data_IF_284939883463
#
_entry.id   IF_284939883463
#
_cell.length_a   1.000
_cell.length_b   1.000
_cell.length_c   1.000
_cell.angle_alpha   90.00
_cell.angle_beta   90.00
_cell.angle_gamma   90.00
#
_symmetry.space_group_name_H-M   'P 1'
#
loop_
_entity.id
_entity.type
_entity.pdbx_description
1 polymer ?
#
# COMPACT_ATOMS: atom_id res chain seq x y z
N UNK A 1 -22.53 -4.53 -2.36
CA UNK A 1 -22.88 -6.21 -1.75
C UNK A 1 -22.34 -7.21 -2.91
N UNK A 2 -20.98 -8.46 -2.82
CA UNK A 2 -20.46 -9.21 -3.41
C UNK A 2 -21.66 -10.22 -3.53
N UNK A 3 -22.63 -10.69 -2.90
CA UNK A 3 -23.44 -11.63 -3.23
C UNK A 3 -23.14 -13.48 -3.16
N UNK A 4 -22.02 -12.95 -1.92
CA UNK A 4 -21.24 -14.29 -1.45
C UNK A 4 -21.84 -14.90 -0.10
N UNK A 5 -21.35 -15.63 0.27
CA UNK A 5 -21.46 -16.39 1.69
C UNK A 5 -20.91 -15.36 2.66
N UNK A 6 -21.20 -15.23 3.86
CA UNK A 6 -20.56 -14.34 4.72
C UNK A 6 -19.13 -15.24 5.67
N UNK A 7 -19.24 -16.91 5.72
CA UNK A 7 -18.22 -17.49 6.04
C UNK A 7 -16.92 -17.41 5.17
N UNK A 8 -17.02 -17.20 3.74
CA UNK A 8 -15.84 -16.70 3.10
C UNK A 8 -15.14 -15.37 3.52
N UNK A 9 -15.97 -14.17 3.61
CA UNK A 9 -15.72 -13.24 4.41
C UNK A 9 -14.96 -13.14 5.79
N UNK A 10 -15.17 -14.02 6.55
CA UNK A 10 -15.36 -14.28 7.99
C UNK A 10 -13.55 -13.46 8.17
N UNK A 11 -12.63 -14.73 8.07
CA UNK A 11 -11.27 -14.86 8.01
C UNK A 11 -10.81 -13.56 7.79
N UNK A 12 -10.95 -13.12 6.49
CA UNK A 12 -10.40 -11.71 5.97
C UNK A 12 -10.88 -10.20 7.02
N UNK A 13 -12.17 -10.49 7.58
CA UNK A 13 -12.98 -8.88 8.23
C UNK A 13 -12.76 -9.26 9.76
N UNK A 14 -11.86 -10.45 10.14
CA UNK A 14 -11.61 -10.66 11.52
C UNK A 14 -10.33 -11.23 12.13
N UNK A 15 -9.05 -11.19 10.75
CA UNK A 15 -8.21 -11.14 10.90
C UNK A 15 -7.66 -12.83 11.48
N UNK A 16 -8.59 -13.87 11.53
CA UNK A 16 -8.61 -15.09 11.82
C UNK A 16 -8.24 -16.18 10.99
N UNK A 17 -7.27 -16.53 10.66
CA UNK A 17 -7.24 -17.58 9.52
C UNK A 17 -6.64 -18.71 10.26
N UNK A 18 -7.35 -19.79 9.35
CA UNK A 18 -7.06 -21.17 9.66
C UNK A 18 -5.63 -21.79 9.83
N UNK A 19 -5.08 -22.06 10.83
CA UNK A 19 -3.38 -22.59 10.45
C UNK A 19 -3.08 -24.27 10.64
N UNK A 20 -3.01 -24.70 9.29
CA UNK A 20 -2.71 -26.05 9.24
C UNK A 20 -4.55 -27.09 9.54
N UNK A 21 -4.90 -27.76 10.06
CA UNK A 21 -6.12 -28.42 10.35
C UNK A 21 -6.33 -27.84 11.94
N UNK A 22 -6.05 -26.75 12.72
CA UNK A 22 -7.23 -25.99 13.40
C UNK A 22 -8.22 -25.04 12.87
N UNK A 23 -9.15 -25.00 13.38
CA UNK A 23 -10.61 -24.34 12.70
C UNK A 23 -9.93 -23.03 13.26
N UNK A 24 -11.09 -21.80 12.28
CA UNK A 24 -10.90 -20.48 12.83
C UNK A 24 -10.74 -19.98 14.11
N UNK A 25 -11.85 -20.64 14.85
CA UNK A 25 -11.98 -20.46 16.33
C UNK A 25 -10.92 -20.57 17.34
N UNK A 26 -9.55 -20.97 16.91
CA UNK A 26 -8.71 -21.65 17.71
C UNK A 26 -7.62 -20.75 17.02
N UNK A 27 -7.70 -19.80 16.10
CA UNK A 27 -6.81 -19.11 15.44
C UNK A 27 -6.32 -17.37 16.35
N UNK A 28 -5.16 -17.05 16.55
CA UNK A 28 -4.89 -15.68 17.25
C UNK A 28 -5.85 -14.83 16.21
N UNK A 29 -6.59 -13.92 16.47
CA UNK A 29 -6.23 -12.76 15.65
C UNK A 29 -5.02 -11.62 15.31
N UNK A 30 -4.52 -11.88 13.90
CA UNK A 30 -2.99 -11.08 13.59
C UNK A 30 -3.97 -9.63 14.09
N UNK A 31 -3.28 -8.80 14.65
CA UNK A 31 -3.38 -7.12 14.58
C UNK A 31 -3.12 -6.46 13.41
N UNK A 32 -4.42 -5.45 12.92
CA UNK A 32 -4.45 -4.85 12.09
C UNK A 32 -4.53 -5.36 10.84
N UNK A 33 -4.93 -6.23 10.30
CA UNK A 33 -4.84 -7.35 9.42
C UNK A 33 -6.24 -6.28 8.20
N UNK A 34 -6.85 -5.96 8.61
CA UNK A 34 -7.41 -4.83 8.24
C UNK A 34 -7.99 -3.23 8.78
N UNK A 35 -7.85 -2.37 8.45
CA UNK A 35 -7.77 -1.35 8.84
C UNK A 35 -8.44 -0.43 8.00
N UNK A 36 -9.49 0.25 7.84
CA UNK A 36 -10.41 1.35 7.39
C UNK A 36 -10.45 2.66 7.31
N UNK A 37 -9.76 2.82 8.62
CA UNK A 37 -10.04 4.37 8.75
C UNK A 37 -8.83 4.81 10.24
N UNK A 38 -8.07 4.34 10.83
CA UNK A 38 -7.35 3.80 11.63
C UNK A 38 -5.91 3.92 11.09
N UNK A 39 -4.81 5.26 11.32
CA UNK A 39 -3.59 5.69 11.13
C UNK A 39 -3.76 6.22 9.62
N UNK A 40 -5.10 6.75 9.74
CA UNK A 40 -5.16 7.43 8.15
C UNK A 40 -5.29 6.48 6.65
N UNK A 41 -5.73 5.07 7.06
CA UNK A 41 -5.36 3.93 6.11
C UNK A 41 -6.63 4.63 4.65
N UNK A 42 -6.96 5.44 4.99
CA UNK A 42 -8.33 5.70 3.63
C UNK A 42 -7.15 7.31 3.27
N UNK A 43 -6.79 7.78 3.87
CA UNK A 43 -6.47 9.00 3.47
C UNK A 43 -5.29 8.85 2.28
N UNK A 44 -5.74 10.20 1.17
CA UNK A 44 -5.29 9.27 -0.52
C UNK A 44 -3.90 10.54 -0.37
N UNK A 45 -2.80 9.81 0.16
CA UNK A 45 -1.43 10.19 0.42
C UNK A 45 -0.79 9.77 -1.42
N UNK A 46 0.03 10.88 -1.66
CA UNK A 46 0.90 11.56 -2.75
C UNK A 46 1.88 10.37 -2.97
N UNK A 47 2.21 10.58 -1.68
CA UNK A 47 3.28 8.78 -2.33
C UNK A 47 3.20 7.71 -2.17
N UNK A 48 1.90 7.51 -1.56
CA UNK A 48 1.38 5.86 -2.27
C UNK A 48 1.41 5.72 -4.01
N UNK A 49 0.91 7.19 -4.39
CA UNK A 49 0.60 7.09 -5.86
C UNK A 49 1.76 7.45 -6.62
N UNK A 50 2.86 7.54 -6.32
CA UNK A 50 4.37 7.63 -6.61
C UNK A 50 4.56 6.42 -6.50
N UNK A 51 4.57 5.89 -5.16
CA UNK A 51 5.12 4.32 -4.94
C UNK A 51 4.65 3.63 -6.27
N UNK A 52 3.63 3.70 -6.45
CA UNK A 52 2.33 2.69 -7.05
C UNK A 52 2.76 2.53 -8.62
N UNK A 53 3.14 3.74 -8.79
CA UNK A 53 3.67 4.03 -10.43
C UNK A 53 5.11 3.76 -10.55
N UNK A 54 5.81 3.84 -9.46
CA UNK A 54 7.45 3.37 -9.40
C UNK A 54 7.05 1.72 -9.67
N UNK A 55 6.41 0.95 -8.79
CA UNK A 55 6.58 -0.26 -9.05
C UNK A 55 5.99 -0.77 -10.52
N UNK A 56 4.94 -0.10 -10.75
CA UNK A 56 4.68 -0.03 -12.53
C UNK A 56 5.18 0.04 -13.44
N UNK A 57 6.01 1.27 -13.22
CA UNK A 57 7.44 1.49 -14.42
C UNK A 57 8.52 0.38 -14.20
N UNK A 58 8.97 -0.20 -12.29
CA UNK A 58 9.64 -1.12 -12.71
C UNK A 58 9.53 -2.27 -13.22
N UNK A 59 8.20 -3.14 -13.50
CA UNK A 59 7.26 -3.87 -13.57
C UNK A 59 7.19 -3.60 -15.54
N UNK A 60 7.62 -2.60 -15.99
CA UNK A 60 7.46 -2.00 -17.70
C UNK A 60 6.23 -1.87 -17.76
N UNK A 61 5.07 -1.57 -17.13
CA UNK A 61 3.80 -1.24 -17.21
C UNK A 61 3.11 -0.08 -17.89
N UNK A 62 4.30 0.79 -17.33
CA UNK A 62 4.60 2.59 -18.16
C UNK A 62 5.83 2.87 -18.22
N UNK A 63 5.57 4.10 -18.78
CA UNK A 63 7.02 4.38 -19.77
C UNK A 63 7.69 5.05 -18.55
N UNK A 64 8.89 4.69 -17.75
CA UNK A 64 9.37 5.45 -16.68
C UNK A 64 9.20 7.26 -17.12
N UNK A 65 9.47 7.54 -17.49
CA UNK A 65 9.86 9.38 -18.54
C UNK A 65 8.52 9.64 -17.80
N UNK A 66 7.20 9.50 -17.82
CA UNK A 66 6.13 10.17 -17.26
C UNK A 66 6.19 11.01 -16.30
N UNK A 67 5.64 12.08 -15.91
CA UNK A 67 5.55 12.91 -14.97
C UNK A 67 4.59 12.46 -13.92
N UNK A 68 5.08 11.54 -13.00
CA UNK A 68 4.39 10.85 -12.11
C UNK A 68 4.00 12.15 -10.87
N UNK A 69 5.05 12.88 -10.59
CA UNK A 69 3.87 14.23 -9.98
C UNK A 69 3.21 15.19 -10.15
N UNK A 70 2.72 15.17 -11.31
CA UNK A 70 1.44 16.07 -11.78
C UNK A 70 0.41 15.13 -12.34
N UNK A 71 0.57 13.51 -12.53
CA UNK A 71 -0.39 12.87 -12.24
C UNK A 71 -0.89 12.05 -11.13
N UNK A 72 -0.23 11.85 -10.24
CA UNK A 72 -0.33 11.91 -8.58
C UNK A 72 -1.28 13.40 -7.97
N UNK A 73 -0.91 14.36 -8.29
CA UNK A 73 -1.60 15.34 -7.89
C UNK A 73 -2.99 15.71 -8.50
N UNK A 74 -3.12 15.01 -9.67
CA UNK A 74 -4.51 15.04 -10.57
C UNK A 74 -5.80 14.07 -9.45
N UNK A 75 -5.29 13.29 -9.50
CA UNK A 75 -5.83 11.62 -9.67
C UNK A 75 -6.01 11.89 -7.62
N UNK A 76 -4.67 12.01 -6.83
CA UNK A 76 -5.09 11.89 -5.51
C UNK A 76 -5.29 13.20 -4.96
N UNK A 77 -6.51 13.27 -4.44
CA UNK A 77 -7.01 14.71 -3.81
C UNK A 77 -6.84 14.60 -2.27
N UNK A 78 -5.92 14.85 -1.60
CA UNK A 78 -5.99 15.00 -0.67
C UNK A 78 -6.93 16.17 -0.09
N UNK A 79 -6.46 17.43 -0.72
CA UNK A 79 -7.39 18.76 -0.63
C UNK A 79 -9.34 18.49 -0.46
N UNK A 80 -9.43 17.72 -0.90
CA UNK A 80 -11.17 16.89 -1.28
C UNK A 80 -11.37 16.00 0.01
N UNK A 81 -10.11 15.31 0.32
CA UNK A 81 -10.56 13.89 1.59
C UNK A 81 -10.67 15.48 2.83
N UNK A 82 -9.64 16.65 2.66
CA UNK A 82 -9.44 17.38 4.05
C UNK A 82 -10.70 18.34 3.90
N UNK A 83 -10.85 19.00 3.51
CA UNK A 83 -12.47 19.57 2.77
C UNK A 83 -13.26 18.41 3.81
N UNK A 84 -13.90 17.27 3.50
CA UNK A 84 -14.80 16.34 3.65
C UNK A 84 -14.51 16.16 5.19
N UNK A 85 -13.38 15.79 5.85
CA UNK A 85 -12.52 15.78 7.03
C UNK A 85 -13.26 16.71 8.07
N UNK A 86 -12.80 18.16 7.89
CA UNK A 86 -13.30 19.24 8.00
C UNK A 86 -14.82 19.03 8.62
N UNK A 87 -15.72 18.94 7.53
CA UNK A 87 -17.06 18.59 8.21
C UNK A 87 -17.93 17.89 9.04
N UNK A 88 -17.07 17.16 8.80
CA UNK A 88 -16.65 15.99 9.96
C UNK A 88 -16.18 15.68 11.39
N UNK A 89 -15.25 16.47 11.89
CA UNK A 89 -14.51 16.95 12.57
C UNK A 89 -13.18 15.86 12.74
N UNK A 90 -13.04 15.34 12.14
CA UNK A 90 -12.08 14.41 11.45
C UNK A 90 -10.54 14.57 11.52
N UNK A 91 -9.73 14.26 12.57
CA UNK A 91 -8.17 14.72 12.45
C UNK A 91 -7.84 14.19 11.38
N UNK A 92 -7.10 15.09 9.85
CA UNK A 92 -6.18 14.69 9.10
C UNK A 92 -5.01 14.66 8.82
N UNK A 93 -4.15 14.24 8.17
CA UNK A 93 -2.74 14.54 7.71
C UNK A 93 -2.49 15.63 7.31
N UNK A 94 -1.92 17.02 7.79
CA UNK A 94 -1.48 18.36 7.23
C UNK A 94 -0.67 18.55 5.70
N UNK A 95 0.20 16.91 5.61
CA UNK A 95 0.85 17.15 4.67
C UNK A 95 0.28 15.91 3.25
N UNK A 96 0.77 16.14 2.18
CA UNK A 96 0.21 15.07 1.20
C UNK A 96 1.22 13.56 0.94
N UNK A 97 2.40 13.68 1.79
CA UNK A 97 3.60 12.24 1.12
C UNK A 97 4.10 12.21 2.35
N UNK A 98 4.44 11.18 2.69
CA UNK A 98 5.23 10.68 3.69
C UNK A 98 6.41 9.44 3.16
N UNK A 99 7.86 9.00 3.79
CA UNK A 99 8.39 8.39 3.59
C UNK A 99 7.94 7.29 3.49
N UNK A 100 7.77 6.13 2.90
CA UNK A 100 7.56 4.61 3.67
C UNK A 100 8.83 3.47 3.71
N UNK A 101 8.36 2.55 4.91
CA UNK A 101 9.84 1.77 4.63
C UNK A 101 10.44 1.49 6.08
N UNK A 102 10.59 2.97 7.23
CA UNK A 102 11.24 3.22 7.93
C UNK A 102 10.70 2.29 9.34
N UNK A 103 9.54 2.40 10.02
CA UNK A 103 8.64 2.93 10.93
C UNK A 103 8.26 1.21 11.20
N UNK A 104 8.64 0.46 12.26
CA UNK A 104 8.46 -1.46 12.33
C UNK A 104 7.07 -1.41 13.24
N UNK A 105 6.60 -0.27 14.18
CA UNK A 105 5.21 0.45 15.40
C UNK A 105 4.72 1.09 14.85
N UNK A 106 3.77 1.91 15.39
CA UNK A 106 3.08 3.34 14.89
C UNK A 106 4.12 4.22 15.33
N UNK A 107 3.81 5.44 14.24
CA UNK A 107 4.85 6.50 14.44
C UNK A 107 3.82 7.91 14.47
N UNK A 108 4.91 8.67 14.78
CA UNK A 108 3.88 10.12 14.54
C UNK A 108 4.15 10.77 13.55
N UNK A 109 2.98 11.59 12.56
CA UNK A 109 3.57 12.08 11.61
C UNK A 109 3.66 13.31 11.71
N UNK A 110 4.76 14.18 11.02
CA UNK A 110 5.41 15.39 11.27
C UNK A 110 4.35 16.26 10.93
N UNK A 111 3.66 17.19 12.04
CA UNK A 111 2.97 18.57 11.61
C UNK A 111 2.03 18.19 11.70
N UNK A 112 1.20 16.81 12.25
CA UNK A 112 0.16 16.35 12.78
C UNK A 112 -0.15 15.43 13.97
N UNK A 113 -1.01 16.04 14.62
CA UNK A 113 -1.44 14.91 16.06
C UNK A 113 -1.82 14.05 15.55
N UNK A 114 -1.44 12.68 14.84
CA UNK A 114 -1.94 11.84 14.07
C UNK A 114 -0.68 10.51 14.17
N UNK A 115 -1.27 9.71 14.91
CA UNK A 115 -0.16 8.00 14.96
C UNK A 115 -0.71 7.77 13.43
N UNK A 116 0.19 7.02 12.78
CA UNK A 116 0.69 6.44 11.61
C UNK A 116 0.68 4.90 11.62
N UNK A 117 0.53 3.87 11.60
CA UNK A 117 0.97 2.73 11.47
C UNK A 117 1.96 2.13 11.00
N UNK A 118 2.95 0.81 11.24
CA UNK A 118 3.76 0.69 11.13
C UNK A 118 4.07 0.48 9.46
N UNK A 119 5.06 0.35 8.78
CA UNK A 119 5.29 1.02 7.23
C UNK A 119 6.27 0.19 6.73
N UNK A 120 6.88 -0.17 7.48
CA UNK A 120 8.23 -1.52 6.59
C UNK A 120 8.06 -1.99 5.80
N UNK A 121 8.59 -2.38 4.88
CA UNK A 121 8.52 -2.81 3.61
C UNK A 121 9.14 -4.93 4.23
N UNK A 122 8.96 -5.70 3.40
CA UNK A 122 9.32 -7.12 3.84
C UNK A 122 10.64 -7.33 3.79
N UNK A 123 11.18 -6.39 2.84
CA UNK A 123 12.40 -6.44 2.15
C UNK A 123 13.52 -5.10 2.90
N UNK A 124 12.67 -4.78 3.59
CA UNK A 124 13.70 -3.16 4.22
C UNK A 124 13.79 -2.29 3.21
N UNK A 125 13.63 -2.22 2.33
CA UNK A 125 13.53 -1.43 1.51
C UNK A 125 12.99 -0.09 1.90
N UNK A 126 13.48 1.61 1.43
CA UNK A 126 13.02 2.31 1.88
C UNK A 126 12.61 3.32 0.74
N UNK A 127 11.43 4.21 0.55
CA UNK A 127 10.72 4.71 -0.50
C UNK A 127 10.71 6.28 -0.13
N UNK A 128 11.44 6.64 -0.93
CA UNK A 128 11.23 8.39 -0.73
C UNK A 128 10.30 9.09 -2.06
N UNK A 129 9.28 9.75 -1.97
CA UNK A 129 8.25 10.48 -2.59
C UNK A 129 9.30 11.36 -3.50
N UNK A 130 10.21 12.05 -2.45
CA UNK A 130 11.29 13.32 -3.76
C UNK A 130 12.72 12.28 -4.44
N UNK A 131 13.27 11.17 -4.38
CA UNK A 131 13.65 10.38 -5.25
C UNK A 131 13.02 8.77 -5.97
N UNK A 132 11.91 9.49 -6.13
CA UNK A 132 11.52 8.29 -6.71
C UNK A 132 12.50 7.24 -8.31
N UNK A 133 12.51 8.32 -9.09
CA UNK A 133 13.87 7.62 -9.89
C UNK A 133 14.85 7.04 -9.17
N UNK A 134 15.75 6.88 -8.36
CA UNK A 134 16.35 6.51 -7.66
C UNK A 134 16.50 5.40 -7.14
N UNK A 135 14.86 5.17 -6.05
CA UNK A 135 13.81 4.33 -5.99
C UNK A 135 13.66 3.34 -7.65
N UNK A 136 13.43 3.88 -8.90
CA UNK A 136 13.13 2.62 -9.28
C UNK A 136 14.82 1.94 -9.97
N UNK A 137 15.68 3.01 -10.12
CA UNK A 137 17.19 2.20 -10.42
C UNK A 137 17.43 1.30 -9.48
N UNK A 138 17.43 1.42 -8.24
CA UNK A 138 17.57 0.29 -7.22
C UNK A 138 16.92 -1.15 -7.39
N UNK A 139 15.86 -0.99 -7.64
CA UNK A 139 15.21 -1.96 -7.66
C UNK A 139 14.98 -3.10 -9.11
N UNK A 140 15.72 -4.45 -8.51
CA UNK A 140 16.27 -5.42 -9.45
C UNK A 140 14.96 -5.78 -9.88
N UNK A 141 14.06 -6.03 -10.20
CA UNK A 141 13.53 -7.58 -10.70
C UNK A 141 14.17 -8.36 -11.85
N UNK A 142 14.46 -9.43 -11.38
CA UNK A 142 15.22 -10.30 -12.66
C UNK A 142 13.83 -11.14 -12.98
N UNK A 143 13.41 -10.70 -14.53
CA UNK A 143 12.29 -11.66 -15.25
C UNK A 143 13.17 -12.61 -15.34
N UNK A 144 13.47 -14.03 -14.72
CA UNK A 144 13.35 -15.09 -15.24
C UNK A 144 12.57 -15.99 -16.70
N UNK A 145 13.08 -15.19 -17.96
CA UNK A 145 11.97 -15.59 -19.24
C UNK A 145 11.51 -16.92 -19.00
N UNK A 146 10.14 -16.86 -18.88
CA UNK A 146 9.14 -18.38 -19.69
C UNK A 146 10.40 -19.35 -20.27
N UNK A 147 10.82 -20.87 -19.79
CA UNK A 147 11.86 -21.44 -20.91
C UNK A 147 10.55 -21.72 -21.89
N UNK A 148 11.47 -21.28 -23.12
CA UNK A 148 10.41 -22.10 -24.06
C UNK A 148 10.47 -23.52 -23.98
N UNK A 149 9.22 -24.26 -23.84
CA UNK A 149 9.33 -25.65 -24.46
C UNK A 149 9.45 -25.73 -25.59
N UNK A 150 10.39 -26.54 -26.05
CA UNK A 150 10.74 -26.74 -27.01
C UNK A 150 9.71 -27.64 -27.80
N UNK A 151 9.10 -27.17 -29.24
CA UNK A 151 8.51 -28.55 -29.94
C UNK A 151 9.44 -29.56 -30.53
N UNK A 152 8.90 -30.13 -29.87
CA UNK A 152 9.55 -32.02 -30.18
C UNK A 152 8.71 -32.18 -31.76
N UNK A 153 9.43 -32.15 -32.89
CA UNK A 153 8.69 -32.39 -33.92
C UNK A 153 8.58 -34.27 -34.18
N UNK A 154 7.02 -34.92 -34.44
CA UNK A 154 6.81 -36.04 -34.47
C UNK A 154 7.33 -37.24 -35.07
#
# INVERSE_FOLDING_TARGET
YVNTPAEILRAGLTGRWPTGSEPITTSQAADDVLVFHRYAANFPWRSHALWFMAQMAACRQIEPDLDFSALAAQVYRPDLYRQAARTLDIVCPAVDSKVEGEHRTGWHCQNASLTLGADRFLDDARFDPAAVRDYIQRQHVPLSRPTQHGEQPL
#
